data_IF_247771296282
#
_entry.id   IF_247771296282
#
_cell.length_a   1.000
_cell.length_b   1.000
_cell.length_c   1.000
_cell.angle_alpha   90.00
_cell.angle_beta   90.00
_cell.angle_gamma   90.00
#
_symmetry.space_group_name_H-M   'P 1'
#
loop_
_entity.id
_entity.type
_entity.pdbx_description
1 polymer ?
#
# COMPACT_ATOMS: atom_id res chain seq x y z
N UNK A 1 -12.51 9.61 10.63
CA UNK A 1 -12.38 9.19 9.03
C UNK A 1 -13.74 8.69 8.53
N UNK A 2 -13.47 8.27 7.34
CA UNK A 2 -14.76 7.84 6.82
C UNK A 2 -14.40 6.05 6.24
N UNK A 3 -15.48 5.45 7.10
CA UNK A 3 -14.99 3.97 6.52
C UNK A 3 -16.27 3.73 6.57
N UNK A 4 -17.03 2.72 5.06
CA UNK A 4 -18.29 2.49 4.71
C UNK A 4 -18.59 1.40 4.24
N UNK A 5 -19.63 0.85 4.98
CA UNK A 5 -20.18 -0.11 4.18
C UNK A 5 -20.67 -0.54 2.71
N UNK A 6 -21.31 -1.05 2.14
CA UNK A 6 -21.19 -1.53 1.23
C UNK A 6 -22.11 -2.62 0.94
N UNK A 7 -23.31 -2.58 -0.01
CA UNK A 7 -24.08 -3.72 0.25
C UNK A 7 -24.26 -4.83 1.07
N UNK A 8 -24.13 -4.38 2.40
CA UNK A 8 -23.83 -5.31 3.63
C UNK A 8 -22.44 -5.84 3.99
N UNK A 9 -21.34 -5.66 3.39
CA UNK A 9 -20.08 -5.62 3.27
C UNK A 9 -19.19 -4.28 3.95
N UNK A 10 -18.83 -4.63 5.52
CA UNK A 10 -17.88 -3.81 5.62
C UNK A 10 -16.33 -3.84 5.83
N UNK A 11 -15.89 -2.92 5.86
CA UNK A 11 -14.28 -3.41 6.13
C UNK A 11 -13.89 -3.39 7.09
N UNK A 12 -13.01 -4.63 7.17
CA UNK A 12 -12.41 -5.06 8.89
C UNK A 12 -11.28 -4.89 9.11
N UNK A 13 -10.98 -3.98 9.87
CA UNK A 13 -9.41 -3.07 10.72
C UNK A 13 -9.19 -3.87 12.12
N UNK A 14 -7.94 -4.03 11.83
CA UNK A 14 -7.40 -4.43 13.31
C UNK A 14 -7.76 -2.99 14.28
N UNK A 15 -7.62 -3.43 15.41
CA UNK A 15 -7.64 -2.35 16.77
C UNK A 15 -6.83 -1.25 16.55
N UNK A 16 -5.17 -1.88 16.39
CA UNK A 16 -4.41 -1.21 16.09
C UNK A 16 -3.97 0.01 14.88
N UNK A 17 -4.84 -0.54 13.95
CA UNK A 17 -5.16 0.46 12.54
C UNK A 17 -5.32 1.43 12.34
N UNK A 18 -4.49 2.44 11.83
CA UNK A 18 -4.75 3.79 12.33
C UNK A 18 -5.45 4.06 10.47
N UNK A 19 -6.51 4.77 10.43
CA UNK A 19 -7.16 5.63 9.22
C UNK A 19 -6.97 7.34 9.61
N UNK A 20 -6.72 8.23 8.65
CA UNK A 20 -6.46 9.19 8.58
C UNK A 20 -8.24 10.21 8.65
N UNK A 21 -8.87 10.64 9.14
CA UNK A 21 -9.96 11.70 9.08
C UNK A 21 -10.67 11.94 7.44
N UNK A 22 -9.75 12.28 6.34
CA UNK A 22 -9.96 12.21 5.02
C UNK A 22 -9.98 11.27 4.80
N UNK A 23 -9.41 10.04 4.80
CA UNK A 23 -9.05 9.13 3.82
C UNK A 23 -11.17 8.35 4.26
N UNK A 24 -10.41 7.58 2.70
CA UNK A 24 -12.13 6.67 2.30
C UNK A 24 -11.37 5.16 2.58
N UNK A 25 -12.12 4.23 2.93
CA UNK A 25 -12.24 2.86 3.72
C UNK A 25 -13.36 2.23 2.67
N UNK A 26 -13.57 1.27 1.97
CA UNK A 26 -14.95 1.13 1.62
C UNK A 26 -15.35 -0.42 1.27
N UNK A 27 -16.34 -1.33 1.37
CA UNK A 27 -16.65 -2.16 1.41
C UNK A 27 -15.41 -3.44 1.86
N UNK A 28 -15.37 -4.13 0.85
CA UNK A 28 -14.10 -5.84 0.89
C UNK A 28 -12.74 -5.23 1.31
N UNK A 29 -12.83 -4.39 2.31
CA UNK A 29 -11.08 -4.20 2.70
C UNK A 29 -11.00 -4.57 3.90
N UNK A 30 -9.49 -5.62 3.81
CA UNK A 30 -8.78 -5.80 5.52
C UNK A 30 -7.66 -4.91 5.74
N UNK A 31 -7.99 -4.63 6.90
CA UNK A 31 -6.58 -3.36 7.37
C UNK A 31 -5.87 -4.60 8.82
N UNK A 32 -4.45 -5.18 8.22
CA UNK A 32 -4.07 -5.89 9.51
C UNK A 32 -3.30 -4.91 10.68
N UNK A 33 -2.98 -5.64 11.35
CA UNK A 33 -2.57 -4.97 12.39
C UNK A 33 -1.32 -3.61 12.06
N UNK A 34 -1.22 -2.80 13.39
CA UNK A 34 -0.37 -1.63 12.39
C UNK A 34 -0.30 -1.09 11.27
N UNK A 35 -1.33 -1.33 10.54
CA UNK A 35 -1.21 -0.66 9.49
C UNK A 35 -1.69 1.03 9.68
N UNK A 36 -1.44 1.89 8.81
CA UNK A 36 -1.34 3.01 8.26
C UNK A 36 -2.50 3.76 7.25
N UNK A 37 -3.31 4.04 7.28
CA UNK A 37 -3.76 4.71 5.77
C UNK A 37 -3.89 6.38 6.13
N UNK A 38 -3.13 7.18 5.21
CA UNK A 38 -2.71 8.69 5.70
C UNK A 38 -3.67 9.06 4.49
N UNK A 39 -3.64 10.76 5.28
CA UNK A 39 -4.50 11.76 4.57
C UNK A 39 -4.93 11.69 2.57
N UNK A 40 -6.07 11.54 2.62
CA UNK A 40 -6.99 12.06 1.16
C UNK A 40 -7.01 10.80 0.19
N UNK A 41 -6.44 9.42 1.17
CA UNK A 41 -5.97 7.81 0.59
C UNK A 41 -7.56 7.45 0.18
N UNK A 42 -7.64 6.73 -0.62
CA UNK A 42 -8.77 5.84 -1.48
C UNK A 42 -8.24 4.19 -1.42
N UNK A 43 -9.18 3.64 -0.39
CA UNK A 43 -8.95 2.33 -0.81
C UNK A 43 -10.35 1.66 -0.95
N UNK A 44 -10.82 1.18 -1.68
CA UNK A 44 -12.54 1.40 -2.31
C UNK A 44 -12.09 -0.65 -2.99
N UNK A 45 -13.16 -1.36 -2.22
CA UNK A 45 -13.00 -2.80 -2.16
C UNK A 45 -14.74 -3.08 -2.60
N UNK A 46 -15.19 -2.27 -3.93
CA UNK A 46 -16.81 -2.54 -4.22
C UNK A 46 -16.75 -3.89 -5.27
N UNK A 47 -16.04 -4.36 -5.69
CA UNK A 47 -15.69 -5.06 -7.08
C UNK A 47 -14.86 -6.33 -6.46
N UNK A 48 -13.93 -5.96 -5.64
CA UNK A 48 -12.93 -7.26 -5.37
C UNK A 48 -12.56 -6.96 -3.90
N UNK A 49 -11.96 -8.17 -3.48
CA UNK A 49 -11.36 -8.08 -1.96
C UNK A 49 -10.25 -7.44 -2.16
N UNK A 50 -9.48 -6.17 -1.01
CA UNK A 50 -8.47 -5.77 -1.23
C UNK A 50 -7.61 -5.72 0.56
N UNK A 51 -6.21 -6.41 0.74
CA UNK A 51 -5.82 -6.57 1.99
C UNK A 51 -5.09 -5.90 2.10
N UNK A 52 -4.14 -5.21 3.22
CA UNK A 52 -3.33 -4.75 3.81
C UNK A 52 -2.85 -5.66 4.86
N UNK A 53 -1.38 -6.00 4.84
CA UNK A 53 -0.54 -6.47 5.71
C UNK A 53 -0.42 -5.84 6.68
N UNK A 54 0.16 -6.30 8.06
CA UNK A 54 0.59 -6.09 8.95
C UNK A 54 1.78 -4.83 8.81
N UNK A 55 1.62 -3.66 9.88
CA UNK A 55 2.61 -2.72 9.38
C UNK A 55 3.44 -1.83 7.97
N UNK A 56 1.87 -1.93 7.22
CA UNK A 56 2.23 -1.40 6.20
C UNK A 56 1.92 0.22 5.63
N UNK A 57 2.04 0.41 5.17
CA UNK A 57 1.56 2.31 5.48
C UNK A 57 1.27 2.50 3.52
N UNK A 58 0.03 3.17 3.87
CA UNK A 58 -0.49 3.85 2.34
C UNK A 58 -0.73 5.70 2.59
N UNK A 59 0.75 5.96 1.93
CA UNK A 59 0.96 7.71 2.19
C UNK A 59 -0.48 8.07 1.50
N UNK A 60 -0.13 9.58 1.43
CA UNK A 60 -1.08 10.09 1.28
C UNK A 60 -1.61 10.35 -0.48
N UNK A 61 -3.02 10.58 -0.94
CA UNK A 61 -3.76 10.43 -2.07
C UNK A 61 -3.57 9.07 -2.73
N UNK A 62 -2.81 8.19 -2.14
CA UNK A 62 -3.21 6.84 -3.10
C UNK A 62 -4.23 6.46 -3.12
N UNK A 63 -4.65 5.96 -4.22
CA UNK A 63 -5.44 4.90 -4.34
C UNK A 63 -5.11 3.78 -4.40
N UNK A 64 -6.30 2.85 -3.68
CA UNK A 64 -6.24 1.54 -4.05
C UNK A 64 -7.79 0.83 -4.41
N UNK A 65 -7.45 -0.13 -5.57
CA UNK A 65 -8.67 -0.47 -6.69
C UNK A 65 -8.56 -2.31 -6.76
N UNK A 66 -9.32 -2.69 -7.38
CA UNK A 66 -9.52 -3.95 -7.41
C UNK A 66 -10.47 -3.99 -8.43
N UNK A 67 -10.48 -5.17 -9.59
CA UNK A 67 -11.27 -5.68 -10.66
C UNK A 67 -11.97 -6.98 -9.97
N UNK A 68 -13.04 -7.38 -10.25
CA UNK A 68 -13.69 -9.01 -10.25
C UNK A 68 -12.60 -9.50 -11.01
N UNK A 69 -12.57 -10.96 -9.76
CA UNK A 69 -11.49 -11.74 -10.00
C UNK A 69 -10.13 -11.25 -10.30
N UNK A 70 -9.79 -10.21 -9.68
CA UNK A 70 -8.33 -9.34 -9.62
C UNK A 70 -8.04 -8.99 -8.21
N UNK A 71 -8.23 -9.89 -7.30
CA UNK A 71 -7.88 -9.21 -5.97
C UNK A 71 -6.91 -7.79 -5.74
N UNK A 72 -6.90 -7.42 -4.59
CA UNK A 72 -5.47 -6.20 -4.47
C UNK A 72 -5.09 -7.06 -3.00
N UNK A 73 -3.72 -7.53 -3.15
CA UNK A 73 -3.15 -8.21 -1.82
C UNK A 73 -1.75 -7.49 -1.59
N UNK A 74 -1.49 -6.61 -0.28
CA UNK A 74 -0.29 -5.86 -0.39
C UNK A 74 0.29 -6.76 1.47
N UNK A 75 1.36 -7.06 1.09
CA UNK A 75 2.22 -7.76 2.53
C UNK A 75 2.68 -7.46 3.52
N UNK A 76 3.04 -7.76 4.37
CA UNK A 76 3.49 -7.55 5.52
C UNK A 76 4.90 -5.96 5.65
N UNK A 77 4.79 -4.79 6.73
CA UNK A 77 5.72 -3.99 6.36
C UNK A 77 5.64 -3.59 4.83
N UNK A 78 5.02 -2.62 3.53
CA UNK A 78 5.01 -2.54 2.75
C UNK A 78 5.06 -0.92 3.06
N UNK A 79 5.82 -0.05 2.26
CA UNK A 79 5.62 1.21 2.10
C UNK A 79 4.99 1.79 0.60
N UNK A 80 3.86 1.77 1.08
CA UNK A 80 3.21 2.74 -0.42
C UNK A 80 3.37 4.20 -0.44
N UNK A 81 4.01 4.89 -1.14
CA UNK A 81 4.69 6.12 -1.58
C UNK A 81 3.03 6.82 -1.63
N UNK A 82 3.61 8.29 -1.77
CA UNK A 82 2.58 9.72 -1.91
C UNK A 82 1.82 9.40 -3.17
N UNK A 83 0.83 9.23 -3.36
CA UNK A 83 -0.17 9.36 -4.90
C UNK A 83 0.48 8.00 -5.71
N UNK A 84 0.73 7.09 -5.10
CA UNK A 84 0.41 5.99 -5.83
C UNK A 84 -0.65 4.97 -6.18
N UNK A 85 -1.36 4.54 -7.26
CA UNK A 85 -2.01 4.23 -7.79
C UNK A 85 -1.41 2.45 -7.88
N UNK A 86 -2.31 1.42 -6.85
CA UNK A 86 -2.29 0.23 -6.86
C UNK A 86 -3.88 -0.19 -7.59
N UNK A 87 -3.45 -1.11 -8.63
CA UNK A 87 -4.98 -1.84 -9.02
C UNK A 87 -4.84 -3.03 -9.67
N UNK A 88 -5.61 -4.18 -8.74
CA UNK A 88 -5.71 -5.61 -8.96
C UNK A 88 -4.16 -6.38 -8.80
N UNK A 89 -3.20 -5.83 -7.83
CA UNK A 89 -2.24 -6.32 -7.98
C UNK A 89 -1.62 -6.84 -6.54
N UNK A 90 -0.44 -7.64 -6.84
CA UNK A 90 0.23 -8.70 -5.49
C UNK A 90 1.46 -7.44 -5.62
N UNK A 91 1.79 -7.13 -4.01
CA UNK A 91 2.94 -6.92 -3.25
C UNK A 91 4.02 -7.19 -2.19
N UNK A 92 4.35 -8.23 -2.30
CA UNK A 92 5.58 -8.59 -1.70
C UNK A 92 5.69 -8.09 -0.17
N UNK A 93 6.21 -8.76 0.77
CA UNK A 93 6.48 -8.37 2.31
C UNK A 93 7.96 -7.26 2.10
N UNK A 94 7.75 -6.11 2.79
CA UNK A 94 9.04 -5.51 3.24
C UNK A 94 9.19 -4.73 1.85
N UNK A 95 8.37 -4.42 1.03
CA UNK A 95 8.38 -3.61 -0.34
C UNK A 95 8.43 -2.32 -0.47
N UNK A 96 9.24 -1.37 -1.55
CA UNK A 96 8.60 -0.07 -1.32
C UNK A 96 8.41 0.42 -2.75
N UNK A 97 7.01 0.88 -2.93
CA UNK A 97 6.52 1.16 -3.80
C UNK A 97 6.20 3.19 -3.74
N UNK A 98 7.39 3.57 -4.68
CA UNK A 98 8.02 4.76 -5.01
C UNK A 98 6.90 6.04 -5.56
N UNK A 99 7.11 6.96 -4.61
CA UNK A 99 5.98 8.02 -5.20
C UNK A 99 5.58 7.95 -6.22
N UNK A 100 4.56 8.19 -6.58
CA UNK A 100 3.28 8.80 -7.87
C UNK A 100 3.86 7.33 -8.68
N UNK A 101 4.25 5.84 -8.41
CA UNK A 101 4.26 4.76 -9.12
C UNK A 101 2.92 4.28 -9.35
N UNK A 102 2.81 3.51 -10.35
CA UNK A 102 1.40 3.08 -10.98
C UNK A 102 1.48 1.65 -11.31
N UNK A 103 1.29 0.48 -10.55
CA UNK A 103 0.84 -0.96 -10.81
C UNK A 103 -0.32 -1.67 -10.99
N UNK A 104 -0.69 -2.35 -12.16
CA UNK A 104 -1.63 -2.56 -12.85
C UNK A 104 -1.90 -3.73 -12.47
N UNK A 105 -3.14 -4.45 -13.45
CA UNK A 105 -4.05 -5.26 -12.44
C UNK A 105 -3.17 -6.81 -13.08
N UNK A 106 -2.85 -7.61 -12.12
CA UNK A 106 -2.52 -9.29 -11.84
C UNK A 106 -0.52 -8.94 -12.09
N UNK A 107 -0.39 -7.92 -11.92
CA UNK A 107 1.29 -7.33 -11.57
C UNK A 107 1.74 -8.35 -10.01
N UNK A 108 2.77 -8.78 -10.11
CA UNK A 108 3.21 -9.23 -8.99
C UNK A 108 4.50 -8.56 -8.71
N UNK A 109 4.72 -7.94 -7.93
CA UNK A 109 6.47 -7.45 -7.47
C UNK A 109 6.61 -8.31 -6.38
N UNK A 110 7.88 -9.07 -6.20
CA UNK A 110 8.21 -10.04 -5.07
C UNK A 110 8.56 -9.33 -3.88
N UNK A 111 9.37 -10.09 -3.08
CA UNK A 111 9.72 -9.54 -1.60
C UNK A 111 10.95 -8.55 -1.63
N UNK A 112 11.19 -7.59 -0.57
CA UNK A 112 12.17 -6.51 -0.78
C UNK A 112 12.15 -5.76 -1.67
N UNK A 113 11.36 -5.48 -2.76
CA UNK A 113 11.04 -4.70 -3.88
C UNK A 113 11.69 -3.25 -3.58
N UNK A 114 12.06 -2.42 -4.51
CA UNK A 114 12.13 -1.00 -4.77
C UNK A 114 11.78 -0.79 -5.83
N UNK A 115 10.03 -0.45 -6.35
CA UNK A 115 9.39 0.14 -7.61
C UNK A 115 9.65 1.78 -6.91
N UNK A 116 10.59 2.49 -8.16
CA UNK A 116 10.60 3.60 -8.23
C UNK A 116 9.95 4.72 -8.40
N UNK A 117 10.43 6.05 -8.28
CA UNK A 117 9.01 7.14 -8.01
C UNK A 117 9.01 7.05 -9.40
N UNK A 118 7.24 7.42 -9.74
CA UNK A 118 7.08 7.69 -11.20
C UNK A 118 6.76 5.98 -11.61
N UNK A 119 7.47 4.69 -11.92
CA UNK A 119 7.32 3.94 -12.31
C UNK A 119 6.10 3.55 -13.09
N UNK A 120 5.96 3.18 -14.13
CA UNK A 120 4.71 2.33 -14.49
C UNK A 120 4.81 0.72 -14.81
N UNK A 121 4.45 -0.32 -13.59
CA UNK A 121 4.20 -1.65 -14.02
C UNK A 121 2.95 -1.84 -14.45
N UNK A 122 3.18 -2.27 -15.65
CA UNK A 122 2.07 -2.88 -16.80
C UNK A 122 1.71 -3.92 -16.30
N UNK A 123 0.32 -4.37 -16.45
CA UNK A 123 -0.54 -5.31 -16.45
C UNK A 123 0.09 -6.90 -16.04
N UNK A 124 -0.38 -7.64 -15.34
CA UNK A 124 0.44 -9.35 -15.32
C UNK A 124 1.96 -9.07 -15.53
N UNK A 125 2.70 -8.11 -15.20
CA UNK A 125 4.77 -8.25 -14.92
C UNK A 125 4.71 -8.66 -13.57
N UNK A 126 5.87 -9.56 -13.92
CA UNK A 126 5.68 -10.19 -12.54
C UNK A 126 7.66 -10.11 -11.96
N UNK A 127 8.28 -9.68 -10.97
CA UNK A 127 9.15 -9.41 -10.55
C UNK A 127 9.78 -10.28 -9.17
N UNK A 128 10.92 -10.57 -9.21
CA UNK A 128 11.70 -11.72 -8.65
C UNK A 128 11.83 -10.85 -7.10
N UNK A 129 12.02 -11.31 -6.32
CA UNK A 129 12.20 -10.93 -4.51
C UNK A 129 13.39 -10.17 -4.67
N UNK A 130 13.75 -8.57 -4.11
CA UNK A 130 15.39 -8.25 -4.24
C UNK A 130 15.38 -6.94 -5.25
N UNK A 131 14.25 -7.11 -6.03
CA UNK A 131 13.99 -5.91 -7.40
C UNK A 131 14.60 -5.05 -7.24
N UNK A 132 15.04 -3.98 -7.78
CA UNK A 132 15.35 -2.70 -8.09
C UNK A 132 13.99 -2.39 -9.48
N UNK A 133 13.12 -2.00 -9.40
CA UNK A 133 12.29 -1.89 -10.55
C UNK A 133 11.81 -0.31 -11.24
N UNK A 134 12.28 0.63 -12.05
CA UNK A 134 12.42 1.50 -12.57
C UNK A 134 11.67 1.89 -13.81
N UNK A 135 11.18 2.99 -13.76
CA UNK A 135 11.49 3.15 -15.49
C UNK A 135 9.03 2.86 -15.80
N UNK A 136 8.91 3.60 -17.31
CA UNK A 136 7.43 3.73 -18.21
C UNK A 136 7.74 2.93 -19.24
N UNK A 137 7.75 1.91 -19.82
CA UNK A 137 7.31 0.74 -19.10
C UNK A 137 8.34 0.83 -17.44
N UNK A 138 8.11 -0.41 -16.55
CA UNK A 138 9.00 -0.64 -15.75
C UNK A 138 9.94 -1.72 -16.04
N UNK A 139 11.09 -1.75 -15.56
CA UNK A 139 12.03 -2.94 -15.70
C UNK A 139 12.54 -3.40 -14.48
N UNK A 140 13.17 -4.64 -13.81
CA UNK A 140 13.85 -4.36 -13.41
C UNK A 140 15.20 -4.19 -13.29
N UNK A 141 16.24 -3.90 -12.73
CA UNK A 141 17.57 -2.76 -13.53
C UNK A 141 18.74 -3.48 -12.80
N UNK A 142 18.62 -4.05 -11.67
CA UNK A 142 19.67 -4.57 -10.68
C UNK A 142 19.19 -5.11 -9.53
N UNK A 143 19.64 -6.11 -8.57
CA UNK A 143 19.27 -6.66 -6.99
C UNK A 143 19.58 -5.67 -6.56
N UNK A 144 18.91 -5.19 -5.09
CA UNK A 144 19.12 -4.54 -4.17
C UNK A 144 20.10 -4.93 -2.72
N UNK A 145 20.71 -4.23 -2.53
CA UNK A 145 21.72 -4.56 -1.44
C UNK A 145 20.98 -5.01 -0.64
N UNK A 146 21.93 -5.44 1.06
CA UNK A 146 21.17 -6.10 2.28
C UNK A 146 20.91 -4.92 3.00
N UNK A 147 21.53 -3.60 2.74
CA UNK A 147 21.59 -2.27 3.18
C UNK A 147 20.70 -1.81 2.67
N UNK A 148 20.26 -1.75 1.34
CA UNK A 148 18.79 -0.91 1.14
C UNK A 148 17.67 -1.68 0.92
N UNK A 149 17.55 -3.01 1.33
CA UNK A 149 16.95 -4.00 2.15
C UNK A 149 16.15 -3.26 3.48
N UNK A 150 17.59 -3.51 3.89
CA UNK A 150 17.44 -2.86 5.58
C UNK A 150 16.71 -1.42 5.69
N UNK A 151 17.17 -0.69 4.58
CA UNK A 151 16.12 0.80 4.22
C UNK A 151 15.01 0.78 3.87
N UNK A 152 14.31 -0.10 3.38
CA UNK A 152 13.29 -0.49 3.20
C UNK A 152 12.18 -0.85 5.01
N UNK A 153 13.15 -1.80 5.21
CA UNK A 153 12.60 -2.03 6.79
C UNK A 153 12.30 -0.91 7.77
N UNK A 154 13.68 0.00 7.53
CA UNK A 154 13.56 1.34 8.42
C UNK A 154 12.42 2.55 8.06
N UNK A 155 12.19 2.17 6.98
CA UNK A 155 10.65 3.01 6.08
C UNK A 155 9.57 2.68 6.91
N UNK A 156 9.37 1.33 7.34
CA UNK A 156 7.69 0.48 7.22
C UNK A 156 7.54 0.59 8.96
N UNK A 157 8.82 0.70 9.95
CA UNK A 157 8.80 1.08 11.30
C UNK A 157 8.93 2.24 11.34
N UNK A 158 9.24 3.56 10.34
CA UNK A 158 9.19 4.78 10.90
C UNK A 158 7.74 4.99 10.20
N UNK A 159 7.01 4.77 10.17
CA UNK A 159 5.45 5.36 9.70
C UNK A 159 4.84 4.35 10.55
N UNK A 160 5.64 3.45 10.99
CA UNK A 160 4.17 2.56 12.62
C UNK A 160 4.55 3.37 13.49
N UNK A 161 5.77 4.26 13.63
CA UNK A 161 5.62 5.27 14.95
C UNK A 161 5.24 6.35 14.77
N UNK A 162 5.50 6.87 13.62
CA UNK A 162 4.19 7.91 12.92
C UNK A 162 3.12 7.82 13.09
N UNK A 163 2.32 7.40 13.01
CA UNK A 163 0.83 6.70 12.63
C UNK A 163 0.58 6.55 14.39
N UNK A 164 1.22 6.30 15.12
CA UNK A 164 1.14 6.37 16.66
C UNK A 164 0.94 7.51 17.07
N UNK A 165 2.41 8.28 16.66
CA UNK A 165 2.36 10.21 17.18
C UNK A 165 1.01 10.87 17.08
N UNK A 166 0.40 10.37 15.37
CA UNK A 166 -0.46 11.41 14.80
C UNK A 166 -1.79 10.81 15.67
N UNK A 167 -1.86 9.44 16.04
CA UNK A 167 -3.16 8.70 17.06
C UNK A 167 -3.35 10.26 18.00
N UNK A 168 -1.63 9.93 18.28
CA UNK A 168 -1.82 10.35 19.96
C UNK A 168 -2.11 11.82 20.28
N UNK A 169 -1.52 12.84 19.20
CA UNK A 169 -1.08 13.84 19.23
C UNK A 169 -2.43 14.91 18.42
N UNK A 170 -2.64 14.20 17.03
CA UNK A 170 -3.24 14.88 15.98
C UNK A 170 -4.61 15.77 16.63
N UNK A 171 -4.85 17.12 16.83
CA UNK A 171 -5.90 17.77 16.81
C UNK A 171 -6.35 18.62 15.65
N UNK A 172 -7.73 18.43 15.40
CA UNK A 172 -8.50 19.37 14.34
C UNK A 172 -8.75 20.59 14.82
N UNK A 173 -8.67 21.69 14.44
CA UNK A 173 -8.73 23.13 15.32
C UNK A 173 -9.49 23.98 14.59
N UNK A 174 -9.71 23.54 13.20
CA UNK A 174 -10.94 24.15 12.06
C UNK A 174 -11.15 23.35 11.60
#
# INVERSE_FOLDING_TARGET
MAIYELGGVAPRLDASAWVADSAQVIGNVTLAADTSVWFGVVVRGDTDHIAIGRGTNVQDGSVLHADAGVPLNVGQNVTIGHKVMLHGCTIGDESLIGIGAIVLNGAKIGKNCLVGAGALVTEGKEFPDGSMIIGSPAKAVRQLSPEQIEGLRRSARHYIENARHFQAGLKKIG
#
